data_IF_910523213990
#
_entry.id   IF_910523213990
#
_cell.length_a   1.000
_cell.length_b   1.000
_cell.length_c   1.000
_cell.angle_alpha   90.00
_cell.angle_beta   90.00
_cell.angle_gamma   90.00
#
_symmetry.space_group_name_H-M   'P 1'
#
loop_
_entity.id
_entity.type
_entity.pdbx_description
1 polymer ?
#
# COMPACT_ATOMS: atom_id res chain seq x y z
N UNK A 1 -20.56 16.54 -1.24
CA UNK A 1 -21.31 15.56 -0.49
C UNK A 1 -20.52 14.65 -0.63
N UNK A 2 -20.34 13.82 0.35
CA UNK A 2 -19.75 12.33 0.70
C UNK A 2 -19.84 11.58 -0.44
N UNK A 3 -18.64 10.81 -1.02
CA UNK A 3 -18.68 10.09 -2.45
C UNK A 3 -18.20 8.48 -1.61
N UNK A 4 -17.70 7.98 -0.54
CA UNK A 4 -17.31 6.80 -0.05
C UNK A 4 -18.01 5.72 1.33
N UNK A 5 -19.12 6.56 1.70
CA UNK A 5 -19.97 6.32 3.00
C UNK A 5 -20.49 4.98 2.70
N UNK A 6 -20.82 4.34 1.61
CA UNK A 6 -21.59 3.12 1.24
C UNK A 6 -20.85 2.21 1.29
N UNK A 7 -19.54 2.21 1.69
CA UNK A 7 -18.55 1.32 1.95
C UNK A 7 -18.37 1.00 3.26
N UNK A 8 -17.80 -0.15 3.61
CA UNK A 8 -18.07 -1.51 4.86
C UNK A 8 -16.49 -0.60 5.41
N UNK A 9 -16.52 0.20 5.26
CA UNK A 9 -14.94 0.37 5.79
C UNK A 9 -14.95 2.26 5.93
N UNK A 10 -14.45 2.58 7.30
CA UNK A 10 -14.21 4.11 8.37
C UNK A 10 -13.28 4.74 7.81
N UNK A 11 -11.79 4.03 7.17
CA UNK A 11 -10.21 4.97 7.42
C UNK A 11 -10.09 4.78 6.08
N UNK A 12 -9.26 5.81 5.64
CA UNK A 12 -8.43 5.80 4.13
C UNK A 12 -7.31 6.15 4.43
N UNK A 13 -6.42 5.05 4.09
CA UNK A 13 -5.05 5.35 3.89
C UNK A 13 -4.05 6.10 2.77
N UNK A 14 -5.11 5.51 1.68
CA UNK A 14 -4.33 6.27 0.47
C UNK A 14 -5.68 7.02 -0.39
N UNK A 15 -5.01 8.11 -1.31
CA UNK A 15 -5.89 7.89 -2.53
C UNK A 15 -5.05 8.62 -3.40
N UNK A 16 -5.30 7.89 -4.53
CA UNK A 16 -4.72 8.58 -5.75
C UNK A 16 -5.16 8.89 -6.92
N UNK A 17 -5.45 10.07 -7.91
CA UNK A 17 -6.33 10.34 -8.92
C UNK A 17 -5.08 10.16 -10.47
N UNK A 18 -6.26 9.25 -11.06
CA UNK A 18 -5.45 9.25 -12.60
C UNK A 18 -5.76 10.73 -13.00
N UNK A 19 -4.16 10.79 -13.86
CA UNK A 19 -4.07 12.39 -14.30
C UNK A 19 -4.52 11.79 -16.17
N UNK A 20 -4.67 10.83 -16.20
CA UNK A 20 -5.14 10.43 -17.70
C UNK A 20 -6.58 10.52 -17.56
N UNK A 21 -7.10 10.09 -17.07
CA UNK A 21 -8.89 10.64 -16.47
C UNK A 21 -9.07 10.76 -15.30
N UNK A 22 -9.27 11.74 -14.93
CA UNK A 22 -9.55 12.60 -13.29
C UNK A 22 -10.90 11.71 -12.84
N UNK A 23 -11.86 11.30 -13.45
CA UNK A 23 -13.17 10.07 -12.39
C UNK A 23 -12.61 8.96 -12.85
N UNK A 24 -11.59 8.75 -12.79
CA UNK A 24 -10.81 7.22 -12.09
C UNK A 24 -9.83 7.66 -10.87
N UNK A 25 -10.27 7.04 -9.87
CA UNK A 25 -9.64 7.37 -8.54
C UNK A 25 -9.27 6.46 -8.08
N UNK A 26 -8.44 5.73 -7.41
CA UNK A 26 -7.95 4.74 -6.52
C UNK A 26 -8.27 4.65 -5.02
N UNK A 27 -8.49 4.58 -3.80
CA UNK A 27 -8.44 4.27 -2.63
C UNK A 27 -8.24 3.20 -1.82
N UNK A 28 -7.10 3.25 -1.36
CA UNK A 28 -6.31 2.13 -0.20
C UNK A 28 -7.32 2.86 1.04
N UNK A 29 -7.83 1.65 1.50
CA UNK A 29 -8.70 1.42 3.04
C UNK A 29 -7.66 1.02 4.14
N UNK A 30 -7.92 1.52 5.19
CA UNK A 30 -7.14 1.39 6.65
C UNK A 30 -6.56 2.30 6.92
N UNK A 31 -6.28 2.88 8.17
CA UNK A 31 -5.27 3.75 8.77
C UNK A 31 -4.13 3.30 8.73
N UNK A 32 -3.41 4.07 7.57
CA UNK A 32 -1.76 4.06 7.59
C UNK A 32 -0.90 4.11 8.83
N UNK A 33 -1.29 5.12 9.94
CA UNK A 33 -0.51 5.95 10.73
C UNK A 33 -0.48 4.99 11.93
N UNK A 34 0.34 4.38 12.25
CA UNK A 34 0.75 3.87 13.69
C UNK A 34 0.45 4.81 14.95
N UNK A 35 -0.60 4.54 15.86
CA UNK A 35 -1.08 5.00 17.11
C UNK A 35 -1.79 4.02 17.86
N UNK A 36 -2.61 4.24 18.90
CA UNK A 36 -3.14 2.99 20.03
C UNK A 36 -4.53 2.15 19.46
N UNK A 37 -5.18 3.72 18.47
CA UNK A 37 -6.52 3.13 17.91
C UNK A 37 -6.66 3.38 16.37
N UNK A 38 -5.97 2.43 15.80
CA UNK A 38 -6.42 2.50 14.86
C UNK A 38 -7.68 1.60 13.73
N UNK A 39 -8.47 2.22 12.58
CA UNK A 39 -9.58 1.74 11.87
C UNK A 39 -8.86 0.63 10.61
N UNK A 40 -9.13 -0.82 10.47
CA UNK A 40 -8.65 -1.38 9.63
C UNK A 40 -9.41 -1.29 8.11
N UNK A 41 -8.55 -1.30 7.36
CA UNK A 41 -9.20 -1.58 5.82
C UNK A 41 -9.14 -2.98 5.57
N UNK A 42 -10.26 -2.79 4.23
CA UNK A 42 -10.87 -4.15 4.22
C UNK A 42 -9.63 -4.10 2.32
N UNK A 43 -9.08 -3.90 1.86
CA UNK A 43 -8.15 -3.52 0.81
C UNK A 43 -8.48 -2.44 0.01
N UNK A 44 -8.56 -2.58 -1.40
CA UNK A 44 -8.34 -1.84 -2.45
C UNK A 44 -9.59 -1.29 -2.84
N UNK A 45 -10.03 0.24 -3.41
CA UNK A 45 -11.26 0.35 -4.59
C UNK A 45 -10.86 1.12 -5.53
N UNK A 46 -11.76 1.51 -6.79
CA UNK A 46 -11.81 2.34 -7.61
C UNK A 46 -12.93 2.76 -8.39
N UNK A 47 -13.33 4.23 -8.26
CA UNK A 47 -14.12 4.74 -9.37
C UNK A 47 -13.72 4.66 -11.03
N UNK A 48 -14.40 4.94 -11.46
CA UNK A 48 -14.01 5.45 -13.14
C UNK A 48 -15.37 6.58 -13.43
N UNK A 49 -16.14 7.21 -12.64
CA UNK A 49 -17.09 7.78 -12.49
C UNK A 49 -17.18 8.89 -11.51
N UNK A 50 -16.42 9.39 -10.83
CA UNK A 50 -15.89 10.58 -10.28
C UNK A 50 -16.45 10.49 -8.47
N UNK A 51 -16.60 9.03 -8.04
CA UNK A 51 -16.94 8.43 -6.99
C UNK A 51 -18.61 8.08 -6.90
N UNK A 52 -19.25 8.05 -8.34
CA UNK A 52 -20.74 7.94 -8.15
C UNK A 52 -20.82 6.43 -7.41
N UNK A 53 -20.23 5.50 -8.41
CA UNK A 53 -19.94 3.97 -8.28
C UNK A 53 -18.20 3.57 -7.73
N UNK A 54 -18.40 2.75 -6.91
CA UNK A 54 -16.74 2.20 -6.17
C UNK A 54 -17.04 0.86 -6.33
N UNK A 55 -16.24 -0.04 -7.27
CA UNK A 55 -15.73 -1.57 -6.80
C UNK A 55 -14.55 -1.61 -5.93
N UNK A 56 -14.93 -2.76 -4.92
CA UNK A 56 -13.46 -3.56 -4.43
C UNK A 56 -13.16 -4.37 -5.28
N UNK A 57 -11.80 -3.98 -5.25
CA UNK A 57 -10.19 -4.82 -6.50
C UNK A 57 -9.67 -5.92 -5.40
N UNK A 58 -10.07 -6.06 -4.18
CA UNK A 58 -9.46 -7.12 -3.64
C UNK A 58 -7.94 -6.52 -3.06
N UNK A 59 -7.00 -7.40 -2.22
CA UNK A 59 -6.28 -6.69 -1.48
C UNK A 59 -6.81 -6.84 0.28
N UNK A 60 -7.72 -7.76 0.28
CA UNK A 60 -8.58 -8.04 1.72
C UNK A 60 -7.72 -7.79 3.00
N UNK A 61 -7.15 -8.79 2.78
CA UNK A 61 -5.93 -8.78 4.02
C UNK A 61 -4.74 -8.10 4.41
N UNK A 62 -4.61 -7.03 3.36
CA UNK A 62 -3.95 -5.58 3.79
C UNK A 62 -3.84 -4.78 5.11
N UNK A 63 -5.11 -5.09 5.35
CA UNK A 63 -5.71 -4.41 6.71
C UNK A 63 -5.18 -2.72 6.39
N UNK A 64 -3.94 -2.50 5.76
CA UNK A 64 -3.86 -0.83 5.58
C UNK A 64 -2.70 -0.86 4.47
N UNK A 65 -3.30 0.20 3.45
CA UNK A 65 -2.56 0.73 2.23
C UNK A 65 -2.15 1.93 1.93
N UNK A 66 -0.73 2.45 2.73
CA UNK A 66 -0.76 3.75 2.97
C UNK A 66 -0.43 4.08 1.69
N UNK A 67 -0.12 4.27 0.28
CA UNK A 67 0.46 4.71 -0.98
C UNK A 67 -0.03 3.77 -2.16
N UNK A 68 -0.81 4.86 -3.31
CA UNK A 68 -0.84 4.44 -4.39
C UNK A 68 -0.18 4.75 -5.44
N UNK A 69 0.30 4.38 -6.74
CA UNK A 69 0.91 4.83 -7.39
C UNK A 69 0.53 4.64 -9.10
N UNK A 70 -0.40 5.30 -10.05
CA UNK A 70 -0.69 4.80 -10.98
C UNK A 70 0.55 5.47 -11.87
N UNK A 71 1.09 4.32 -13.14
CA UNK A 71 1.59 4.49 -14.20
C UNK A 71 0.60 5.76 -15.44
N UNK A 72 2.09 6.31 -15.10
CA UNK A 72 1.06 7.97 -16.16
C UNK A 72 1.01 7.30 -17.25
N UNK A 73 1.85 6.36 -17.86
CA UNK A 73 2.04 5.61 -19.01
C UNK A 73 0.66 4.74 -19.53
N UNK A 74 0.19 3.89 -18.51
CA UNK A 74 -1.04 2.91 -18.52
C UNK A 74 -1.40 2.85 -17.23
N UNK A 75 -2.95 3.50 -16.94
CA UNK A 75 -3.41 3.67 -15.94
C UNK A 75 -4.29 2.53 -15.49
N UNK A 76 -4.11 1.40 -15.90
CA UNK A 76 -4.60 -0.55 -15.83
C UNK A 76 -2.79 -0.52 -15.28
N UNK A 77 -1.79 -0.04 -15.12
CA UNK A 77 -1.01 -0.46 -14.06
C UNK A 77 -0.84 0.58 -13.02
N UNK A 78 -0.76 -0.28 -11.71
CA UNK A 78 -1.03 0.57 -10.12
C UNK A 78 -0.20 -0.21 -9.53
N UNK A 79 0.33 0.46 -8.56
CA UNK A 79 0.80 -0.17 -7.60
C UNK A 79 0.04 0.04 -6.16
N UNK A 80 0.29 -0.27 -4.81
CA UNK A 80 -0.44 -0.74 -3.73
C UNK A 80 0.91 -0.96 -2.87
N UNK A 81 0.81 0.23 -1.96
CA UNK A 81 1.71 -0.03 -0.75
C UNK A 81 1.37 -0.55 0.51
N UNK A 82 1.42 -1.76 0.93
CA UNK A 82 0.76 -2.38 1.67
C UNK A 82 1.78 -2.66 3.38
N UNK A 83 1.56 -1.85 3.73
CA UNK A 83 1.73 -1.70 5.20
C UNK A 83 1.53 -3.28 6.45
N UNK A 84 0.37 -3.38 6.09
CA UNK A 84 -0.38 -4.76 6.70
C UNK A 84 -0.85 -4.70 8.63
N UNK A 85 -0.74 -5.54 8.69
CA UNK A 85 -1.15 -5.65 9.75
C UNK A 85 -0.88 -4.94 11.01
N UNK A 86 -1.37 -4.46 12.37
CA UNK A 86 -0.48 -3.79 12.79
C UNK A 86 0.03 -4.42 14.50
N UNK A 87 -1.41 -5.57 14.72
CA UNK A 87 -0.85 -5.75 16.63
C UNK A 87 -0.67 -7.83 15.81
N UNK A 88 -0.57 -7.97 14.66
CA UNK A 88 -0.09 -9.93 14.39
C UNK A 88 0.91 -9.26 13.11
N UNK A 89 1.80 -10.67 12.86
CA UNK A 89 2.24 -10.99 11.67
C UNK A 89 1.37 -10.71 10.13
N UNK A 90 1.99 -10.57 9.54
CA UNK A 90 1.24 -10.90 7.99
C UNK A 90 2.09 -10.71 6.85
N UNK A 91 1.59 -11.98 5.66
CA UNK A 91 2.22 -12.33 4.88
C UNK A 91 2.60 -11.33 3.99
N UNK A 92 0.66 -10.70 3.90
CA UNK A 92 0.44 -9.66 2.79
C UNK A 92 1.09 -8.14 3.11
N UNK A 93 2.69 -8.46 3.56
CA UNK A 93 2.82 -6.72 3.76
C UNK A 93 3.95 -6.80 2.29
N UNK A 94 4.08 -5.34 1.61
CA UNK A 94 5.04 -4.95 0.44
C UNK A 94 4.56 -4.22 -0.31
N UNK A 95 4.87 -4.64 -1.51
CA UNK A 95 4.27 -3.68 -2.54
C UNK A 95 3.04 -4.70 -3.63
N UNK A 96 2.69 -4.47 -3.86
CA UNK A 96 1.60 -5.25 -4.98
C UNK A 96 1.94 -4.05 -6.25
N UNK A 97 1.44 -4.83 -7.40
CA UNK A 97 1.00 -4.30 -8.39
C UNK A 97 0.23 -5.14 -9.65
N UNK A 98 -0.87 -4.19 -10.04
CA UNK A 98 -1.92 -4.86 -11.02
C UNK A 98 -1.32 -4.35 -12.21
N UNK A 99 -1.59 -4.88 -13.16
CA UNK A 99 -1.42 -4.69 -14.84
C UNK A 99 -3.19 -4.38 -15.41
N UNK A 100 -3.96 -4.83 -15.34
CA UNK A 100 -5.30 -5.51 -15.64
C UNK A 100 -6.13 -4.26 -14.49
N UNK A 101 -6.09 -2.96 -14.21
CA UNK A 101 -7.14 -2.16 -13.71
C UNK A 101 -7.32 -3.06 -12.59
N UNK A 102 -6.83 -4.05 -11.92
CA UNK A 102 -7.15 -4.28 -10.31
C UNK A 102 -7.55 -5.58 -10.24
N UNK A 103 -7.91 -6.31 -11.40
CA UNK A 103 -8.64 -7.49 -11.33
C UNK A 103 -7.38 -8.61 -11.00
N UNK A 104 -6.19 -8.69 -10.86
CA UNK A 104 -4.99 -9.53 -10.06
C UNK A 104 -4.25 -8.60 -9.46
N UNK A 105 -3.61 -9.03 -8.87
CA UNK A 105 -2.33 -8.50 -7.69
C UNK A 105 -1.25 -9.29 -7.62
N UNK A 106 -0.22 -8.77 -7.91
CA UNK A 106 1.03 -9.51 -7.69
C UNK A 106 1.97 -8.76 -6.90
N UNK A 107 2.75 -9.81 -5.67
CA UNK A 107 3.11 -9.38 -4.72
C UNK A 107 4.29 -9.12 -5.52
N UNK A 108 4.97 -7.18 -6.03
CA UNK A 108 6.48 -7.48 -6.12
C UNK A 108 7.43 -7.07 -5.48
N UNK A 109 7.35 -6.45 -4.19
CA UNK A 109 8.26 -6.57 -3.32
C UNK A 109 7.55 -7.17 -2.01
N UNK A 110 8.32 -8.64 -1.96
CA UNK A 110 7.65 -8.98 -0.75
C UNK A 110 8.64 -8.92 0.57
N UNK A 111 7.77 -8.04 1.85
CA UNK A 111 8.82 -7.88 3.13
C UNK A 111 10.23 -9.03 3.86
N UNK A 112 10.85 -8.90 3.61
CA UNK A 112 11.93 -9.78 4.59
C UNK A 112 11.27 -10.69 5.35
N UNK A 113 10.46 -10.22 6.41
CA UNK A 113 10.16 -10.80 7.75
C UNK A 113 8.48 -10.52 7.76
N UNK A 114 7.72 -11.34 8.52
CA UNK A 114 6.07 -11.00 9.03
C UNK A 114 6.16 -9.65 9.38
N UNK A 115 6.87 -9.05 10.10
CA UNK A 115 6.95 -7.75 11.16
C UNK A 115 7.14 -5.91 9.69
N UNK A 116 7.62 -6.46 8.76
CA UNK A 116 8.11 -5.26 8.01
C UNK A 116 7.24 -5.10 6.71
N UNK A 117 6.14 -3.74 6.48
CA UNK A 117 5.68 -3.26 6.13
C UNK A 117 6.15 -2.39 4.74
N UNK A 118 5.36 -2.10 3.90
CA UNK A 118 5.93 -0.68 3.13
C UNK A 118 4.87 0.02 3.81
N UNK A 119 5.73 0.71 3.97
CA UNK A 119 5.27 2.46 4.76
C UNK A 119 5.30 3.26 3.60
N UNK A 120 5.90 3.67 2.57
CA UNK A 120 5.62 4.75 1.54
C UNK A 120 6.43 4.48 0.47
N UNK A 121 5.53 4.75 -0.81
CA UNK A 121 5.61 4.63 -2.39
C UNK A 121 6.35 5.63 -3.24
N UNK A 122 6.86 5.66 -3.81
CA UNK A 122 7.43 7.10 -4.57
C UNK A 122 7.84 6.37 -5.77
N UNK A 123 7.26 7.18 -6.77
CA UNK A 123 7.57 6.73 -8.26
C UNK A 123 8.26 7.75 -9.20
N UNK A 124 9.18 7.96 -10.08
CA UNK A 124 9.47 8.77 -10.89
C UNK A 124 8.18 8.97 -12.43
N UNK A 125 7.74 10.07 -12.06
CA UNK A 125 7.15 10.19 -12.91
C UNK A 125 7.19 10.36 -14.58
N UNK A 126 9.12 10.72 -14.98
CA UNK A 126 9.44 10.56 -15.84
C UNK A 126 9.94 9.17 -16.42
N UNK A 127 10.11 8.71 -15.37
CA UNK A 127 10.89 7.43 -15.35
C UNK A 127 9.66 6.19 -14.69
N UNK A 128 8.63 5.55 -14.95
CA UNK A 128 7.90 5.18 -14.27
C UNK A 128 8.16 3.69 -13.63
N UNK A 129 9.21 3.49 -14.42
CA UNK A 129 9.63 2.15 -14.25
C UNK A 129 10.80 2.09 -13.00
N UNK A 130 11.05 3.45 -12.55
CA UNK A 130 11.77 3.61 -11.21
C UNK A 130 10.68 3.81 -10.03
N UNK A 131 11.09 2.81 -9.21
CA UNK A 131 10.07 3.43 -7.95
C UNK A 131 11.13 2.91 -6.84
N UNK A 132 10.61 4.09 -5.30
CA UNK A 132 11.79 3.90 -4.57
C UNK A 132 10.07 3.32 -3.42
N UNK A 133 10.24 1.83 -2.51
CA UNK A 133 9.60 1.71 -1.56
C UNK A 133 10.51 1.84 -0.24
N UNK A 134 9.96 3.11 1.11
CA UNK A 134 9.90 2.78 2.57
C UNK A 134 9.94 1.41 2.98
N UNK A 135 10.40 0.26 3.32
CA UNK A 135 10.20 -0.91 4.39
C UNK A 135 10.27 -0.17 5.80
N UNK A 136 9.26 -0.47 6.59
CA UNK A 136 9.38 -0.72 7.94
C UNK A 136 9.24 -1.68 8.68
N UNK A 137 10.18 -1.81 9.78
CA UNK A 137 9.67 -3.25 10.59
C UNK A 137 9.35 -2.85 11.88
N UNK A 138 8.34 -3.08 12.70
CA UNK A 138 7.44 -2.30 13.39
C UNK A 138 6.02 -3.59 14.27
N UNK A 139 6.18 -3.42 15.60
CA UNK A 139 5.71 -4.37 16.19
C UNK A 139 4.62 -2.97 17.48
N UNK A 140 3.81 -3.47 17.41
CA UNK A 140 2.73 -2.82 18.52
C UNK A 140 1.83 -4.29 19.28
N UNK A 141 2.51 -4.00 20.33
CA UNK A 141 2.00 -4.92 21.75
C UNK A 141 1.85 -4.50 22.81
N UNK A 142 -0.22 -4.44 22.73
CA UNK A 142 0.14 -3.47 24.12
C UNK A 142 0.08 -2.22 24.09
N UNK A 143 0.88 -1.98 25.15
CA UNK A 143 1.24 -0.64 25.44
C UNK A 143 2.55 -0.22 25.01
N UNK A 144 3.43 -1.00 23.84
CA UNK A 144 4.29 -0.63 24.02
C UNK A 144 4.31 -0.85 21.90
N UNK A 145 5.02 0.06 21.66
CA UNK A 145 5.36 0.52 20.37
C UNK A 145 6.86 -0.04 20.15
N UNK A 146 6.93 -0.87 18.92
CA UNK A 146 8.31 -0.89 18.65
C UNK A 146 8.74 -0.69 16.99
N UNK A 147 9.75 0.34 16.77
CA UNK A 147 10.24 0.18 15.20
C UNK A 147 11.86 -0.15 15.18
N UNK A 148 12.12 -1.23 14.36
CA UNK A 148 13.34 -1.81 14.47
C UNK A 148 13.11 -3.59 15.05
N UNK A 149 12.79 -4.06 14.37
CA UNK A 149 12.75 -5.89 14.60
C UNK A 149 12.13 -5.96 16.08
N UNK A 150 11.77 -7.28 16.28
CA UNK A 150 11.00 -8.12 17.09
C UNK A 150 11.84 -8.16 18.63
N UNK A 151 13.07 -7.70 18.84
CA UNK A 151 14.09 -7.77 19.86
C UNK A 151 14.64 -5.84 20.31
N UNK A 152 15.32 -5.25 21.42
CA UNK A 152 16.15 -4.49 21.21
C UNK A 152 17.89 -4.81 20.72
N UNK A 153 17.85 -6.26 20.56
CA UNK A 153 18.93 -6.70 20.17
C UNK A 153 18.91 -7.40 18.42
N UNK A 154 17.69 -7.42 17.81
CA UNK A 154 17.31 -7.82 16.50
C UNK A 154 17.75 -6.75 15.51
N UNK A 155 17.86 -7.06 14.78
CA UNK A 155 18.67 -6.23 13.25
C UNK A 155 17.12 -5.96 12.47
N UNK A 156 17.17 -4.97 12.48
CA UNK A 156 15.83 -4.10 11.56
C UNK A 156 15.94 -4.62 10.28
N UNK A 157 14.90 -4.68 9.81
CA UNK A 157 14.07 -5.36 8.03
C UNK A 157 13.91 -3.86 7.62
N UNK A 158 14.37 -2.67 8.30
CA UNK A 158 13.76 -1.39 7.41
C UNK A 158 14.61 -1.11 6.56
N UNK A 159 14.21 -0.39 5.18
CA UNK A 159 15.26 -0.46 4.17
C UNK A 159 14.57 0.70 3.52
N UNK A 160 15.22 0.71 2.62
CA UNK A 160 15.15 1.68 1.54
C UNK A 160 15.65 0.73 0.27
N UNK A 161 14.28 0.72 -0.69
CA UNK A 161 13.74 0.09 -2.19
C UNK A 161 14.12 0.39 -2.96
N UNK A 162 14.82 0.44 -3.70
CA UNK A 162 14.53 0.63 -5.36
C UNK A 162 14.25 -0.32 -6.14
N UNK A 163 13.75 -0.02 -7.63
CA UNK A 163 13.17 -1.00 -8.73
C UNK A 163 13.55 0.00 -9.68
N UNK A 164 14.21 -0.22 -10.79
CA UNK A 164 14.33 0.69 -12.26
C UNK A 164 13.82 -0.71 -13.22
N UNK A 165 12.70 -1.35 -13.65
CA UNK A 165 12.09 -2.59 -14.30
C UNK A 165 10.70 -2.61 -13.57
N UNK A 166 10.47 -1.54 -13.15
CA UNK A 166 8.52 -1.49 -12.89
C UNK A 166 8.51 -2.56 -11.72
N UNK A 167 9.04 -2.75 -10.90
CA UNK A 167 9.34 -3.74 -9.68
C UNK A 167 9.54 -5.16 -10.37
N UNK A 168 9.61 -5.74 -11.52
CA UNK A 168 10.57 -6.79 -11.56
C UNK A 168 11.91 -6.96 -10.18
N UNK A 169 12.88 -6.44 -9.96
CA UNK A 169 13.71 -6.34 -9.44
C UNK A 169 14.02 -5.29 -8.54
N UNK A 170 14.28 -5.32 -7.15
CA UNK A 170 14.12 -4.32 -6.18
C UNK A 170 16.12 -4.60 -5.42
N UNK A 171 16.17 -3.37 -5.15
CA UNK A 171 17.75 -3.73 -4.86
C UNK A 171 17.60 -2.75 -3.26
N UNK A 172 18.30 -2.92 -2.06
CA UNK A 172 18.23 -1.90 -1.20
C UNK A 172 19.56 -0.70 -1.49
N UNK A 173 19.15 0.44 -1.06
CA UNK A 173 20.12 1.42 -0.81
C UNK A 173 20.29 2.12 0.63
#
# INVERSE_FOLDING_TARGET
TPVFDDQPVQSIGAVEIDQRNTETVWVGTGEAWTRNSVSIGNGIYKTTDGGDTWQHLGLDGSERISDIRIDPRASDTVYACVTGRLWSDSLERGVYRTRDGGQTWQQVLKAPNASTGCASLSMDEKNPDVLYAALWDFRRKGWTFRSGGESPTATSASALMVTRDGGQTWTEI
#
